data_IF_512534643988
#
_entry.id   IF_512534643988
#
_cell.length_a   1.000
_cell.length_b   1.000
_cell.length_c   1.000
_cell.angle_alpha   90.00
_cell.angle_beta   90.00
_cell.angle_gamma   90.00
#
_symmetry.space_group_name_H-M   'P 1'
#
loop_
_entity.id
_entity.type
_entity.pdbx_description
1 polymer ?
#
# COMPACT_ATOMS: atom_id res chain seq x y z
N UNK A 1 19.34 14.87 -6.09
CA UNK A 1 18.27 13.55 -5.30
C UNK A 1 16.80 14.17 -6.35
N UNK A 2 16.30 13.24 -7.07
CA UNK A 2 14.91 13.51 -7.29
C UNK A 2 13.78 14.08 -6.19
N UNK A 3 12.56 15.15 -6.35
CA UNK A 3 12.07 15.03 -5.55
C UNK A 3 10.58 13.75 -5.51
N UNK A 4 10.10 13.29 -4.49
CA UNK A 4 8.76 12.27 -4.85
C UNK A 4 7.78 12.77 -5.58
N UNK A 5 7.80 13.91 -5.74
CA UNK A 5 6.75 14.69 -6.98
C UNK A 5 7.02 14.70 -8.50
N UNK A 6 8.04 14.69 -8.33
CA UNK A 6 9.08 14.47 -9.85
C UNK A 6 9.20 12.87 -9.96
N UNK A 7 9.46 12.11 -9.22
CA UNK A 7 9.34 10.61 -9.77
C UNK A 7 7.79 10.14 -10.11
N UNK A 8 7.05 10.79 -9.18
CA UNK A 8 5.58 10.63 -9.43
C UNK A 8 4.73 11.34 -10.66
N UNK A 9 5.16 12.20 -11.10
CA UNK A 9 5.02 13.00 -12.50
C UNK A 9 5.56 12.09 -13.52
N UNK A 10 7.08 12.26 -13.56
CA UNK A 10 7.62 11.15 -14.49
C UNK A 10 7.39 9.83 -14.72
N UNK A 11 6.72 8.97 -13.62
CA UNK A 11 6.77 7.49 -13.18
C UNK A 11 4.47 7.90 -14.73
N UNK A 12 4.21 8.42 -13.97
CA UNK A 12 2.54 8.66 -14.60
C UNK A 12 2.33 8.95 -16.16
N UNK A 13 3.55 10.03 -16.44
CA UNK A 13 3.70 10.20 -17.82
C UNK A 13 4.48 9.07 -18.35
N UNK A 14 5.60 8.44 -18.46
CA UNK A 14 6.21 7.25 -18.67
C UNK A 14 5.19 6.07 -18.85
N UNK A 15 4.01 5.95 -17.88
CA UNK A 15 3.28 4.53 -17.72
C UNK A 15 2.11 5.06 -18.84
N UNK A 16 1.92 6.42 -18.98
CA UNK A 16 0.67 6.55 -20.39
C UNK A 16 1.51 6.65 -21.66
N UNK A 17 2.80 6.70 -21.54
CA UNK A 17 3.39 6.98 -22.97
C UNK A 17 3.90 5.47 -23.08
N UNK A 18 4.16 4.35 -22.39
CA UNK A 18 3.86 3.17 -22.91
C UNK A 18 2.49 2.35 -22.98
N UNK A 19 1.83 2.92 -22.87
CA UNK A 19 -0.29 2.84 -23.59
C UNK A 19 -1.26 2.74 -22.42
N UNK A 20 -0.73 2.57 -21.16
CA UNK A 20 -1.62 2.53 -19.51
C UNK A 20 -2.65 3.74 -20.22
N UNK A 21 -3.89 3.69 -19.24
CA UNK A 21 -4.70 4.34 -19.12
C UNK A 21 -4.59 5.42 -18.50
N UNK A 22 -4.73 7.02 -18.24
CA UNK A 22 -4.30 7.85 -16.96
C UNK A 22 -5.06 7.45 -15.66
N UNK A 23 -5.85 6.69 -15.83
CA UNK A 23 -5.99 6.39 -14.10
C UNK A 23 -5.18 5.30 -13.58
N UNK A 24 -4.73 4.34 -14.64
CA UNK A 24 -3.18 3.01 -14.05
C UNK A 24 -1.73 3.80 -14.03
N UNK A 25 -2.11 4.74 -14.99
CA UNK A 25 -0.59 5.61 -14.80
C UNK A 25 -0.32 6.25 -13.93
N UNK A 26 -1.19 7.24 -13.08
CA UNK A 26 -1.58 7.93 -11.74
C UNK A 26 -1.22 6.58 -10.78
N UNK A 27 -2.21 5.72 -10.46
CA UNK A 27 -1.98 4.54 -9.71
C UNK A 27 -0.57 4.06 -9.60
N UNK A 28 0.24 3.94 -10.82
CA UNK A 28 1.32 3.25 -10.84
C UNK A 28 2.42 4.75 -10.16
N UNK A 29 2.00 5.32 -10.72
CA UNK A 29 3.26 6.43 -10.26
C UNK A 29 3.30 6.66 -8.89
N UNK A 30 2.29 7.10 -8.00
CA UNK A 30 1.42 7.28 -6.30
C UNK A 30 2.35 6.22 -5.74
N UNK A 31 2.21 4.84 -6.22
CA UNK A 31 2.88 3.55 -6.01
C UNK A 31 4.28 3.67 -6.18
N UNK A 32 4.57 3.68 -6.84
CA UNK A 32 6.21 3.50 -7.17
C UNK A 32 7.04 4.33 -6.87
N UNK A 33 6.70 5.88 -6.55
CA UNK A 33 7.31 7.18 -5.54
C UNK A 33 7.55 6.82 -3.95
N UNK A 34 7.04 5.72 -3.37
CA UNK A 34 6.67 5.26 -2.00
C UNK A 34 8.07 4.51 -1.79
N UNK A 35 8.17 3.39 -2.81
CA UNK A 35 8.95 2.61 -2.64
C UNK A 35 10.56 2.99 -2.72
N UNK A 36 10.66 3.97 -3.85
CA UNK A 36 11.51 4.88 -3.38
C UNK A 36 12.14 5.58 -2.31
N UNK A 37 11.22 5.87 -1.67
CA UNK A 37 11.28 6.82 -0.70
C UNK A 37 11.98 5.87 0.64
N UNK A 38 11.51 4.44 0.02
CA UNK A 38 12.57 3.92 1.41
C UNK A 38 13.81 3.19 0.64
N UNK A 39 14.31 3.62 -0.27
CA UNK A 39 15.32 3.46 -1.23
C UNK A 39 15.15 1.79 -1.75
N UNK A 40 14.08 1.37 -1.89
CA UNK A 40 13.70 0.37 -2.73
C UNK A 40 13.80 0.43 -4.56
N UNK A 41 14.91 -0.33 -5.56
CA UNK A 41 14.69 -0.05 -6.34
C UNK A 41 13.62 -0.40 -7.77
N UNK A 42 12.91 0.41 -7.57
CA UNK A 42 11.34 0.60 -8.06
C UNK A 42 11.74 1.55 -9.56
N UNK A 43 12.19 2.16 -9.30
CA UNK A 43 12.72 3.12 -10.98
C UNK A 43 13.64 1.91 -12.00
N UNK A 44 14.30 1.30 -11.37
CA UNK A 44 15.18 0.84 -12.57
C UNK A 44 14.39 -0.11 -12.57
N UNK A 45 13.72 -1.22 -12.08
CA UNK A 45 12.74 -2.15 -12.67
C UNK A 45 11.97 -1.48 -13.14
N UNK A 46 10.95 -0.70 -13.01
CA UNK A 46 10.27 -0.44 -14.12
C UNK A 46 11.11 0.43 -15.34
N UNK A 47 11.90 0.69 -15.33
CA UNK A 47 12.37 1.44 -16.72
C UNK A 47 12.88 -0.17 -17.42
N UNK A 48 13.47 -0.73 -16.87
CA UNK A 48 13.54 -2.61 -17.10
C UNK A 48 12.36 -2.78 -18.08
N UNK A 49 11.45 -3.08 -17.00
CA UNK A 49 9.63 -3.63 -17.56
C UNK A 49 9.42 -2.78 -18.58
N UNK A 50 9.50 -1.76 -18.89
CA UNK A 50 8.68 -0.84 -20.32
C UNK A 50 9.63 -0.99 -21.15
N UNK A 51 11.13 -1.35 -21.16
CA UNK A 51 12.19 -1.66 -22.31
C UNK A 51 11.73 -2.75 -22.65
N UNK A 52 11.22 -3.98 -22.06
CA UNK A 52 11.30 -5.45 -22.39
C UNK A 52 9.31 -5.56 -22.74
N UNK A 53 8.64 -4.41 -22.80
CA UNK A 53 7.28 -4.24 -22.87
C UNK A 53 6.59 -4.39 -24.16
N UNK A 54 6.62 -6.44 -24.28
CA UNK A 54 5.73 -6.24 -25.48
C UNK A 54 4.70 -6.85 -25.17
N UNK A 55 3.47 -6.33 -24.80
CA UNK A 55 1.94 -6.24 -24.36
C UNK A 55 1.54 -7.73 -24.29
N UNK A 56 2.40 -8.46 -25.21
CA UNK A 56 2.04 -10.24 -25.29
C UNK A 56 2.79 -11.37 -24.91
N UNK A 57 3.62 -10.55 -23.64
CA UNK A 57 4.69 -11.12 -22.91
C UNK A 57 3.78 -11.46 -21.36
N UNK A 58 3.17 -10.54 -21.06
CA UNK A 58 2.42 -10.20 -20.02
C UNK A 58 0.69 -10.91 -19.89
N UNK A 59 0.69 -11.31 -18.20
CA UNK A 59 -0.96 -11.85 -18.65
C UNK A 59 -1.32 -10.94 -17.50
N UNK A 60 -2.92 -10.85 -17.75
CA UNK A 60 -3.51 -9.16 -16.84
C UNK A 60 -4.69 -10.63 -15.89
N UNK A 61 -4.60 -10.03 -14.43
CA UNK A 61 -5.38 -10.53 -13.78
C UNK A 61 -6.30 -9.37 -13.29
N UNK A 62 -7.59 -9.61 -13.48
CA UNK A 62 -8.46 -8.86 -13.60
C UNK A 62 -9.18 -9.17 -12.24
N UNK A 63 -9.47 -10.32 -12.19
CA UNK A 63 -10.20 -11.22 -10.75
C UNK A 63 -9.31 -11.95 -9.98
N UNK A 64 -9.22 -11.12 -8.88
CA UNK A 64 -8.39 -11.39 -7.50
C UNK A 64 -8.63 -12.96 -6.74
N UNK A 65 -8.05 -14.01 -6.85
CA UNK A 65 -8.69 -15.11 -5.90
C UNK A 65 -7.64 -15.59 -4.48
N UNK A 66 -7.90 -16.31 -3.97
CA UNK A 66 -6.87 -16.68 -2.40
C UNK A 66 -5.60 -17.41 -3.45
N UNK A 67 -5.80 -17.97 -4.59
CA UNK A 67 -4.78 -18.73 -5.54
C UNK A 67 -4.98 -17.94 -6.74
N UNK A 68 -3.72 -17.67 -7.19
CA UNK A 68 -3.62 -16.96 -8.66
C UNK A 68 -2.46 -17.49 -9.46
N UNK A 69 -2.85 -18.22 -10.47
CA UNK A 69 -1.64 -18.54 -11.02
C UNK A 69 -1.33 -18.65 -12.56
N UNK A 70 -0.64 -18.36 -13.08
CA UNK A 70 -0.23 -18.03 -14.62
C UNK A 70 0.73 -19.18 -15.06
N UNK A 71 -0.05 -19.47 -16.08
CA UNK A 71 0.49 -20.98 -16.59
C UNK A 71 1.40 -20.48 -18.30
N UNK A 72 1.13 -19.92 -18.58
CA UNK A 72 1.75 -19.38 -20.06
C UNK A 72 2.77 -18.13 -19.47
N UNK A 73 2.17 -17.42 -19.52
CA UNK A 73 3.19 -15.60 -19.20
C UNK A 73 2.89 -15.08 -17.64
N UNK A 74 4.51 -14.84 -16.91
CA UNK A 74 3.96 -14.16 -16.12
C UNK A 74 3.09 -12.88 -16.02
N UNK A 75 2.44 -12.83 -14.83
CA UNK A 75 1.68 -11.26 -14.16
C UNK A 75 1.82 -10.24 -14.85
N UNK A 76 1.55 -9.20 -15.59
CA UNK A 76 1.69 -7.99 -15.32
C UNK A 76 1.41 -7.03 -14.25
N UNK A 77 2.66 -6.47 -13.33
CA UNK A 77 2.89 -6.43 -12.15
C UNK A 77 1.81 -5.18 -12.15
N UNK A 78 1.58 -4.07 -13.01
CA UNK A 78 1.07 -2.50 -13.39
C UNK A 78 -0.51 -3.31 -12.99
N UNK A 79 -1.25 -4.01 -13.81
CA UNK A 79 -2.05 -4.06 -14.15
C UNK A 79 -2.45 -5.24 -12.91
N UNK A 80 -1.71 -6.31 -12.25
CA UNK A 80 -2.29 -6.73 -11.33
C UNK A 80 -2.08 -5.99 -9.75
N UNK A 81 -1.17 -4.57 -9.72
CA UNK A 81 -1.05 -4.05 -8.68
C UNK A 81 -2.26 -3.39 -8.79
N UNK A 82 -2.77 -2.98 -10.25
CA UNK A 82 -4.38 -2.24 -9.85
C UNK A 82 -5.29 -2.87 -9.56
N UNK A 83 -5.78 -4.04 -10.11
CA UNK A 83 -6.54 -4.75 -9.80
C UNK A 83 -6.24 -5.01 -8.10
N UNK A 84 -5.20 -4.98 -7.54
CA UNK A 84 -4.46 -5.80 -6.15
C UNK A 84 -5.80 -4.38 -5.45
N UNK A 85 -5.38 -3.22 -5.73
CA UNK A 85 -5.69 -2.05 -5.02
C UNK A 85 -7.14 -1.60 -5.31
N UNK A 86 -7.62 -2.23 -6.40
CA UNK A 86 -9.50 -1.82 -6.54
C UNK A 86 -10.11 -3.05 -5.69
N UNK A 87 -9.73 -3.89 -5.32
CA UNK A 87 -10.52 -5.13 -4.23
C UNK A 87 -9.96 -4.97 -3.43
N UNK A 88 -9.37 -4.53 -2.89
CA UNK A 88 -8.63 -4.62 -1.54
C UNK A 88 -9.41 -4.52 -0.25
N UNK A 89 -10.52 -4.10 -0.32
CA UNK A 89 -11.83 -3.91 0.61
C UNK A 89 -12.52 -5.28 0.58
N UNK A 90 -12.07 -5.98 -0.57
CA UNK A 90 -12.84 -7.42 -0.31
C UNK A 90 -12.00 -8.09 0.08
N UNK A 91 -10.41 -7.99 -0.12
CA UNK A 91 -9.42 -9.05 -0.71
C UNK A 91 -8.57 -9.07 1.37
N UNK A 92 -9.35 -8.40 1.99
CA UNK A 92 -8.90 -7.67 2.88
C UNK A 92 -10.08 -9.04 4.23
N UNK A 93 -10.98 -9.66 3.21
CA UNK A 93 -11.41 -10.58 4.42
C UNK A 93 -10.89 -12.21 3.91
N UNK A 94 -9.84 -12.28 2.99
CA UNK A 94 -8.92 -13.26 2.80
C UNK A 94 -7.65 -13.17 3.62
N UNK A 95 -7.35 -14.12 4.37
CA UNK A 95 -6.43 -14.29 5.28
C UNK A 95 -4.85 -14.29 4.84
N UNK A 96 -5.08 -15.05 3.48
CA UNK A 96 -3.66 -14.94 2.70
C UNK A 96 -4.48 -15.12 1.16
N UNK A 97 -3.30 -14.39 0.18
CA UNK A 97 -3.33 -14.73 -0.99
C UNK A 97 -2.25 -14.93 -1.86
N UNK A 98 -2.35 -15.85 -2.64
CA UNK A 98 -0.56 -16.43 -3.39
C UNK A 98 -0.81 -15.90 -4.71
N UNK A 99 0.01 -15.27 -5.24
CA UNK A 99 0.09 -15.27 -6.52
C UNK A 99 1.39 -16.30 -6.91
N UNK A 100 1.61 -16.71 -8.74
CA UNK A 100 2.37 -17.77 -8.97
C UNK A 100 2.81 -16.38 -10.42
N UNK A 101 4.08 -17.01 -10.74
CA UNK A 101 4.57 -16.82 -11.69
C UNK A 101 4.35 -15.23 -12.34
N UNK A 102 5.07 -13.72 -11.38
CA UNK A 102 4.53 -12.52 -11.65
C UNK A 102 5.93 -11.55 -11.92
N UNK A 103 6.07 -11.34 -13.29
CA UNK A 103 6.94 -10.43 -13.74
C UNK A 103 7.31 -9.54 -12.56
N UNK A 104 8.29 -8.71 -12.45
CA UNK A 104 9.07 -7.61 -11.90
C UNK A 104 8.36 -7.09 -10.45
N UNK A 105 8.55 -8.09 -9.59
CA UNK A 105 7.55 -8.45 -8.18
C UNK A 105 7.83 -7.30 -7.39
N UNK A 106 8.70 -6.51 -7.23
CA UNK A 106 8.93 -5.32 -6.92
C UNK A 106 7.72 -4.00 -7.10
N UNK A 107 7.57 -3.80 -8.25
CA UNK A 107 6.58 -3.30 -9.12
C UNK A 107 5.41 -3.33 -8.34
N UNK A 108 4.72 -4.90 -8.44
CA UNK A 108 3.41 -5.37 -7.94
C UNK A 108 3.38 -5.20 -5.95
N UNK A 109 4.76 -4.92 -5.31
CA UNK A 109 4.82 -4.81 -4.09
C UNK A 109 4.68 -3.22 -3.48
N UNK A 110 5.10 -2.38 -4.40
CA UNK A 110 4.85 -0.89 -4.36
C UNK A 110 3.17 -1.00 -4.25
N UNK A 111 2.56 -1.82 -5.11
CA UNK A 111 0.97 -1.20 -4.88
C UNK A 111 0.53 -1.98 -3.19
N UNK A 112 0.78 -3.36 -3.52
CA UNK A 112 0.38 -3.60 -1.74
C UNK A 112 0.85 -2.49 -0.61
N UNK A 113 1.59 -2.22 -0.96
CA UNK A 113 2.38 -1.32 0.48
C UNK A 113 1.61 -0.15 0.48
N UNK A 114 0.64 0.60 -0.75
CA UNK A 114 -0.14 1.09 -0.81
C UNK A 114 -1.86 0.76 0.07
N UNK A 115 -2.02 -0.12 -0.74
CA UNK A 115 -3.19 -1.20 -0.06
C UNK A 115 -3.14 -1.20 1.27
N UNK A 116 -1.80 -1.72 2.08
CA UNK A 116 -1.84 -1.18 3.74
C UNK A 116 -2.53 -0.78 4.26
N UNK A 117 -1.78 1.17 3.52
CA UNK A 117 -2.91 2.50 3.78
C UNK A 117 -4.29 1.98 3.71
N UNK A 118 -5.06 1.61 2.40
CA UNK A 118 -6.20 2.02 2.32
C UNK A 118 -6.94 1.11 3.71
N UNK A 119 -7.01 0.07 4.04
CA UNK A 119 -7.25 -0.59 4.87
C UNK A 119 -6.56 -0.74 6.00
N UNK A 120 -5.77 0.31 6.20
CA UNK A 120 -5.03 0.11 7.94
C UNK A 120 -4.60 -0.95 8.50
N UNK A 121 -4.49 -1.63 7.99
CA UNK A 121 -3.81 -3.44 8.34
C UNK A 121 -2.29 -3.36 8.01
N UNK A 122 -1.31 -3.98 8.52
CA UNK A 122 0.19 -4.14 8.23
C UNK A 122 -0.38 -5.52 6.89
N UNK A 123 0.75 -5.72 5.81
CA UNK A 123 0.59 -6.98 5.27
C UNK A 123 1.65 -7.21 5.37
N UNK A 124 2.18 -8.46 5.35
CA UNK A 124 3.04 -9.17 5.08
C UNK A 124 3.22 -10.08 4.13
N UNK A 125 4.40 -9.48 2.91
CA UNK A 125 4.16 -10.22 1.85
C UNK A 125 5.56 -10.91 1.82
N UNK A 126 5.79 -12.69 1.59
CA UNK A 126 6.76 -12.97 1.16
C UNK A 126 6.75 -13.92 -0.23
N UNK A 127 8.12 -13.31 -0.82
CA UNK A 127 8.24 -13.57 -2.13
C UNK A 127 10.09 -14.18 -2.12
N UNK A 128 9.20 -15.75 -2.45
CA UNK A 128 10.28 -16.73 -2.52
C UNK A 128 11.15 -16.82 -1.40
N UNK A 129 12.57 -16.65 -1.14
CA UNK A 129 13.15 -16.59 0.27
C UNK A 129 12.87 -15.22 0.99
N UNK A 130 12.61 -13.64 0.10
CA UNK A 130 12.46 -12.56 0.88
C UNK A 130 11.39 -12.43 1.61
N UNK A 131 10.83 -11.41 2.35
CA UNK A 131 10.70 -11.39 3.57
C UNK A 131 9.99 -9.81 3.59
N UNK A 132 9.03 -9.29 3.49
CA UNK A 132 8.87 -7.72 3.19
C UNK A 132 7.84 -7.93 4.31
N UNK A 133 7.85 -7.11 5.45
CA UNK A 133 6.58 -6.21 6.45
C UNK A 133 6.26 -5.26 5.78
N UNK A 134 4.99 -4.59 5.29
CA UNK A 134 4.18 -3.39 5.00
C UNK A 134 3.74 -2.73 5.87
N UNK A 135 4.11 -1.71 6.45
CA UNK A 135 2.88 -1.05 7.34
C UNK A 135 3.08 0.29 7.58
N UNK A 136 1.43 0.19 6.54
CA UNK A 136 0.62 1.51 6.63
C UNK A 136 1.49 2.63 5.66
N UNK A 137 2.18 2.34 4.75
CA UNK A 137 3.31 3.29 3.93
C UNK A 137 3.98 4.14 5.01
N UNK A 138 4.44 3.87 6.35
CA UNK A 138 5.07 4.71 7.27
C UNK A 138 6.19 3.79 7.15
N UNK A 139 6.60 2.71 7.33
CA UNK A 139 7.48 1.32 7.59
C UNK A 139 7.38 0.11 6.49
N UNK A 140 8.56 -0.06 6.15
CA UNK A 140 9.21 -1.15 5.27
C UNK A 140 10.33 -1.80 6.02
N UNK A 141 10.03 -3.28 6.69
CA UNK A 141 11.01 -4.06 7.10
C UNK A 141 10.94 -5.35 5.91
N UNK A 142 12.32 -5.50 6.35
CA UNK A 142 12.60 -6.62 5.37
C UNK A 142 13.66 -7.70 5.85
N UNK A 143 13.99 -8.89 6.05
CA UNK A 143 14.78 -9.95 5.99
C UNK A 143 16.07 -10.08 5.33
N UNK A 144 16.13 -8.93 3.72
CA UNK A 144 17.43 -8.92 3.63
C UNK A 144 17.88 -7.60 3.39
N UNK A 145 19.05 -7.17 3.11
CA UNK A 145 19.98 -6.15 3.30
C UNK A 145 20.09 -5.69 1.48
N UNK A 146 20.31 -6.85 0.58
CA UNK A 146 20.47 -6.70 -0.99
C UNK A 146 19.10 -6.05 -1.44
N UNK A 147 19.29 -4.94 -2.60
CA UNK A 147 18.60 -4.36 -3.37
C UNK A 147 18.28 -5.00 -4.90
N UNK A 148 18.56 -6.72 -4.65
CA UNK A 148 18.54 -6.88 -5.94
C UNK A 148 16.93 -7.47 -5.89
N UNK A 149 16.37 -7.80 -6.96
CA UNK A 149 15.15 -8.18 -7.33
C UNK A 149 14.57 -8.71 -8.17
N UNK A 150 14.22 -10.61 -8.49
CA UNK A 150 14.17 -10.58 -9.40
C UNK A 150 13.63 -10.60 -10.34
N UNK A 151 13.33 -10.65 -11.67
CA UNK A 151 12.95 -10.38 -13.18
C UNK A 151 11.13 -10.81 -12.90
N UNK A 152 11.38 -12.03 -12.68
CA UNK A 152 9.99 -12.93 -11.85
C UNK A 152 9.98 -13.70 -10.59
N UNK A 153 9.14 -13.74 -10.02
CA UNK A 153 8.72 -14.54 -8.65
C UNK A 153 8.11 -15.59 -9.00
N UNK A 154 8.59 -16.74 -8.73
CA UNK A 154 8.07 -17.85 -8.60
C UNK A 154 6.75 -17.96 -7.89
N UNK A 155 6.71 -17.29 -6.65
CA UNK A 155 5.62 -17.13 -5.83
C UNK A 155 6.17 -16.45 -4.74
N UNK A 156 4.34 -15.73 -4.64
CA UNK A 156 4.33 -14.21 -3.86
C UNK A 156 2.86 -14.51 -2.81
N UNK A 157 3.00 -14.02 -1.59
CA UNK A 157 2.42 -14.94 -0.69
C UNK A 157 2.15 -13.63 -0.26
N UNK A 158 0.59 -12.92 0.35
CA UNK A 158 0.36 -11.75 1.12
C UNK A 158 -0.88 -12.23 1.99
N UNK A 159 -0.13 -11.89 2.59
CA UNK A 159 -0.65 -12.47 4.23
C UNK A 159 -1.31 -10.98 5.20
N UNK A 160 -2.45 -10.77 5.25
CA UNK A 160 -3.34 -9.33 5.96
C UNK A 160 -3.44 -9.85 7.30
N UNK A 161 -2.68 -8.96 8.19
CA UNK A 161 -2.25 -9.01 9.31
C UNK A 161 -3.53 -8.14 10.46
N UNK A 162 -4.37 -8.82 10.86
CA UNK A 162 -5.23 -8.42 11.79
C UNK A 162 -4.45 -7.24 12.53
N UNK A 163 -5.23 -6.44 13.06
CA UNK A 163 -4.94 -5.19 14.10
C UNK A 163 -5.43 -6.09 15.41
N UNK A 164 -5.06 -6.54 16.39
CA UNK A 164 -5.16 -6.87 17.74
C UNK A 164 -4.57 -5.88 18.82
N UNK A 165 -5.60 -5.51 19.60
CA UNK A 165 -5.06 -4.90 20.90
C UNK A 165 -4.46 -5.37 21.89
N UNK A 166 -3.07 -4.99 22.21
CA UNK A 166 -1.99 -5.82 23.17
C UNK A 166 -2.14 -5.48 24.59
N UNK A 167 -3.18 -4.96 24.92
CA UNK A 167 -3.66 -4.39 26.44
C UNK A 167 -5.46 -5.60 26.74
N UNK A 168 -5.35 -5.44 27.98
CA UNK A 168 -6.60 -6.01 28.67
C UNK A 168 -7.39 -4.64 29.00
N UNK A 169 -9.01 -5.82 28.99
CA UNK A 169 -10.02 -4.47 29.07
C UNK A 169 -9.57 -3.88 30.01
N UNK A 170 -9.03 -4.59 31.64
CA UNK A 170 -8.96 -3.84 32.88
C UNK A 170 -7.92 -2.53 32.83
N UNK A 171 -7.05 -2.98 31.53
CA UNK A 171 -5.91 -2.13 32.14
C UNK A 171 -5.95 -0.95 30.75
N UNK A 172 -7.11 -0.76 30.08
CA UNK A 172 -7.70 0.15 29.43
C UNK A 172 -8.80 1.06 30.17
N UNK A 173 -9.62 0.25 30.89
CA UNK A 173 -10.40 0.99 31.39
C UNK A 173 -9.86 1.33 33.06
N UNK A 174 -8.36 1.08 33.66
CA UNK A 174 -7.84 1.96 34.13
C UNK A 174 -7.61 3.11 33.74
N UNK A 175 -6.63 3.00 32.93
CA UNK A 175 -5.97 4.50 31.93
C UNK A 175 -7.24 5.39 31.41
N UNK A 176 -8.46 4.68 31.29
CA UNK A 176 -9.65 5.45 30.75
C UNK A 176 -10.01 6.15 31.96
N UNK A 177 -10.08 5.58 33.38
CA UNK A 177 -10.71 6.43 34.75
C UNK A 177 -9.43 7.47 34.83
N UNK A 178 -8.13 7.23 34.61
CA UNK A 178 -7.28 8.11 34.92
C UNK A 178 -7.63 9.29 34.31
N UNK A 179 -8.15 9.25 33.22
CA UNK A 179 -7.99 10.23 31.94
C UNK A 179 -8.96 11.25 32.10
N UNK A 180 -10.02 10.72 33.09
CA UNK A 180 -11.61 11.30 33.44
C UNK A 180 -11.24 12.70 34.74
N UNK A 181 -10.06 11.90 35.46
CA UNK A 181 -9.16 13.36 35.74
C UNK A 181 -8.50 14.57 34.93
N UNK A 182 -8.86 14.50 34.02
CA UNK A 182 -8.36 15.77 32.77
C UNK A 182 -9.94 16.55 32.73
N UNK A 183 -11.33 15.95 32.52
CA UNK A 183 -11.74 16.27 31.93
C UNK A 183 -12.52 17.89 33.13
N UNK A 184 -12.55 18.44 32.68
CA UNK A 184 -13.02 20.04 33.42
C UNK A 184 -14.76 19.85 33.40
N UNK A 185 -14.85 20.24 34.29
CA UNK A 185 -16.63 20.38 34.42
C UNK A 185 -16.69 21.51 33.65
N UNK A 186 -18.08 20.75 32.58
CA UNK A 186 -18.61 21.76 31.87
C UNK A 186 -19.24 22.99 32.72
N UNK A 187 -18.41 24.51 32.32
CA UNK A 187 -19.52 25.51 32.86
C UNK A 187 -19.87 26.04 31.72
N UNK A 188 -21.26 27.25 32.04
CA UNK A 188 -21.51 27.85 31.45
C UNK A 188 -20.58 29.07 30.66
N UNK A 189 -19.51 29.28 31.60
CA UNK A 189 -18.78 29.98 30.83
C UNK A 189 -17.69 29.56 29.71
N UNK A 190 -17.61 28.26 30.49
CA UNK A 190 -16.83 27.92 28.77
C UNK A 190 -17.33 27.41 27.76
N UNK A 191 -19.14 27.03 28.30
CA UNK A 191 -19.87 26.69 26.81
C UNK A 191 -19.61 28.14 25.78
N UNK A 192 -19.72 29.46 26.58
CA UNK A 192 -20.01 30.28 26.10
C UNK A 192 -18.67 30.80 25.51
N UNK A 193 -17.19 30.70 25.57
CA UNK A 193 -16.24 30.63 25.35
C UNK A 193 -15.51 29.73 24.21
N UNK A 194 -15.86 28.22 24.29
CA UNK A 194 -15.78 27.50 23.16
C UNK A 194 -16.30 28.05 21.78
N UNK A 195 -15.48 27.89 20.99
CA UNK A 195 -15.79 28.27 19.78
C UNK A 195 -16.01 29.52 19.04
N UNK A 196 -15.95 30.44 19.27
CA UNK A 196 -16.24 31.61 18.74
C UNK A 196 -17.92 32.42 18.69
N UNK A 197 -18.66 31.22 19.14
CA UNK A 197 -19.66 31.59 18.84
C UNK A 197 -20.47 32.38 20.65
N UNK A 198 -20.20 33.51 20.54
CA UNK A 198 -20.46 34.14 21.45
C UNK A 198 -21.81 35.12 21.00
N UNK A 199 -22.70 35.19 21.98
CA UNK A 199 -24.43 35.35 21.11
C UNK A 199 -24.39 36.93 20.60
N UNK A 200 -23.63 37.58 20.21
CA UNK A 200 -23.40 38.83 19.09
C UNK A 200 -22.62 38.49 18.06
N UNK A 201 -22.71 37.62 17.76
CA UNK A 201 -22.75 37.53 16.34
C UNK A 201 -23.76 36.89 15.06
N UNK A 202 -24.68 38.21 15.77
CA UNK A 202 -25.94 38.53 14.58
C UNK A 202 -26.12 39.96 13.95
N UNK A 203 -25.15 40.07 13.18
CA UNK A 203 -25.40 41.72 12.28
C UNK A 203 -24.92 40.99 10.74
#
# INVERSE_FOLDING_TARGET
MKSLSEIETTVKRASKAAGYSWGVSEETGKSIRLLELFSLPCIKHLNEYFNENNKSKFENLNLISENNSSLKNPYCPITLGVSFLDQINVLENLKKIEFKNVAYPIIFISFISRSSEIIGKKIYVKMDEKKILLNLNVNISSNFIEQEFPKIANRIEVNLIENEDNFTEDEWNNLYKLSEETFVEESDSLKEGAAGAGLTDND
#
